data_IF_893576757461
#
_entry.id   IF_893576757461
#
_cell.length_a   1.000
_cell.length_b   1.000
_cell.length_c   1.000
_cell.angle_alpha   90.00
_cell.angle_beta   90.00
_cell.angle_gamma   90.00
#
_symmetry.space_group_name_H-M   'P 1'
#
loop_
_entity.id
_entity.type
_entity.pdbx_description
1 polymer ?
#
# COMPACT_ATOMS: atom_id res chain seq x y z
N UNK A 1 -26.23 0.67 23.89
CA UNK A 1 -25.87 1.03 22.49
C UNK A 1 -24.82 0.65 21.81
N UNK A 2 -25.00 -0.51 21.26
CA UNK A 2 -23.89 -0.54 20.78
C UNK A 2 -23.34 0.11 19.16
N UNK A 3 -22.02 0.38 19.28
CA UNK A 3 -21.63 1.46 18.05
C UNK A 3 -21.14 0.76 16.89
N UNK A 4 -21.79 1.32 15.67
CA UNK A 4 -21.77 0.83 14.35
C UNK A 4 -20.22 0.70 14.26
N UNK A 5 -20.11 -0.64 13.71
CA UNK A 5 -18.63 -1.75 13.32
C UNK A 5 -17.67 -0.87 12.80
N UNK A 6 -18.20 0.33 11.69
CA UNK A 6 -17.37 1.11 11.31
C UNK A 6 -16.74 2.42 11.95
N UNK A 7 -17.02 2.79 13.16
CA UNK A 7 -16.74 3.58 14.42
C UNK A 7 -16.00 3.03 15.32
N UNK A 8 -16.27 1.97 15.54
CA UNK A 8 -15.06 0.62 16.77
C UNK A 8 -13.64 0.66 15.84
N UNK A 9 -13.70 0.02 14.56
CA UNK A 9 -12.27 -0.46 13.48
C UNK A 9 -12.20 1.27 13.32
N UNK A 10 -12.12 2.83 13.02
CA UNK A 10 -11.26 3.72 13.09
C UNK A 10 -10.42 3.87 14.56
N UNK A 11 -10.79 2.94 15.50
CA UNK A 11 -9.76 3.27 16.80
C UNK A 11 -9.21 1.99 16.98
N UNK A 12 -8.99 0.62 16.17
CA UNK A 12 -8.22 -0.19 15.94
C UNK A 12 -6.77 0.08 15.06
N UNK A 13 -5.58 0.24 16.38
CA UNK A 13 -4.26 0.35 15.30
C UNK A 13 -4.24 -0.89 14.06
N UNK A 14 -3.85 -0.91 13.12
CA UNK A 14 -3.38 -1.94 12.36
C UNK A 14 -2.14 -2.54 12.94
N UNK A 15 -2.48 -4.14 12.45
CA UNK A 15 -1.27 -4.70 12.82
C UNK A 15 -0.07 -4.68 12.29
N UNK A 16 1.24 -5.50 12.51
CA UNK A 16 2.16 -5.13 11.55
C UNK A 16 2.49 -5.83 10.02
N UNK A 17 1.69 -6.57 9.62
CA UNK A 17 0.74 -6.77 8.38
C UNK A 17 0.36 -6.06 7.36
N UNK A 18 -0.67 -5.61 8.19
CA UNK A 18 -1.87 -5.06 7.53
C UNK A 18 -1.28 -3.42 7.37
N UNK A 19 -0.42 -2.91 8.26
CA UNK A 19 0.63 -1.35 8.58
C UNK A 19 1.29 -1.07 7.11
N UNK A 20 2.35 -2.31 7.16
CA UNK A 20 3.15 -3.01 5.71
C UNK A 20 2.52 -3.09 4.60
N UNK A 21 1.17 -3.45 4.42
CA UNK A 21 0.24 -3.70 3.20
C UNK A 21 0.08 -1.53 2.90
N UNK A 22 -0.27 -1.25 3.76
CA UNK A 22 -1.00 0.24 3.99
C UNK A 22 -0.04 1.17 3.43
N UNK A 23 0.82 0.89 3.98
CA UNK A 23 2.27 2.02 3.73
C UNK A 23 2.69 1.50 2.37
N UNK A 24 3.03 0.46 2.03
CA UNK A 24 3.85 -0.30 0.63
C UNK A 24 2.86 0.11 -0.33
N UNK A 25 1.46 0.11 -0.22
CA UNK A 25 0.20 0.77 -1.25
C UNK A 25 0.64 2.06 -1.78
N UNK A 26 0.77 3.25 -0.31
CA UNK A 26 1.07 4.44 -0.83
C UNK A 26 2.33 4.88 -1.35
N UNK A 27 3.18 4.31 -1.18
CA UNK A 27 4.35 4.38 -1.70
C UNK A 27 4.27 4.04 -3.31
N UNK A 28 3.77 2.96 -3.39
CA UNK A 28 3.13 2.70 -4.93
C UNK A 28 2.24 3.49 -5.35
N UNK A 29 1.51 2.72 -5.83
CA UNK A 29 -0.18 3.17 -6.62
C UNK A 29 -1.26 3.55 -5.89
N UNK A 30 -1.47 3.30 -4.23
CA UNK A 30 -2.40 3.33 -3.66
C UNK A 30 -2.47 5.07 -2.87
N UNK A 31 -3.82 5.41 -3.01
CA UNK A 31 -4.32 6.77 -3.05
C UNK A 31 -4.86 6.89 -1.57
N UNK A 32 -4.73 8.17 -0.96
CA UNK A 32 -5.25 8.28 -0.13
C UNK A 32 -6.28 9.81 -0.63
N UNK A 33 -7.54 9.33 -0.30
CA UNK A 33 -8.69 10.04 -0.69
C UNK A 33 -9.55 10.85 0.39
N UNK A 34 -10.17 11.88 0.46
CA UNK A 34 -11.21 12.31 1.53
C UNK A 34 -10.34 13.60 1.64
N UNK A 35 -11.07 14.11 2.88
CA UNK A 35 -10.91 15.26 3.32
C UNK A 35 -9.50 15.10 4.83
N UNK A 36 -8.63 15.64 5.40
CA UNK A 36 -8.11 15.49 6.65
C UNK A 36 -8.93 15.21 7.61
N UNK A 37 -8.90 14.54 8.63
CA UNK A 37 -9.50 13.63 9.37
C UNK A 37 -10.69 12.74 8.98
N UNK A 38 -10.43 12.58 7.89
CA UNK A 38 -11.53 12.01 6.74
C UNK A 38 -10.94 11.09 5.78
N UNK A 39 -9.98 10.68 6.06
CA UNK A 39 -8.91 9.92 5.08
C UNK A 39 -9.29 8.91 4.94
N UNK A 40 -9.12 7.69 3.63
CA UNK A 40 -8.83 6.56 3.21
C UNK A 40 -8.08 6.14 2.33
N UNK A 41 -7.47 4.92 2.35
CA UNK A 41 -6.58 4.32 1.55
C UNK A 41 -7.71 4.10 0.63
N UNK A 42 -7.55 4.46 -0.86
CA UNK A 42 -7.92 3.81 -1.98
C UNK A 42 -6.91 3.00 -2.82
N UNK A 43 -7.17 1.90 -3.18
CA UNK A 43 -6.31 0.74 -3.78
C UNK A 43 -7.51 0.64 -4.93
N UNK A 44 -6.73 0.70 -5.88
CA UNK A 44 -7.18 0.51 -7.29
C UNK A 44 -6.31 0.06 -8.55
N UNK A 45 -6.41 -1.21 -8.75
CA UNK A 45 -5.63 -1.38 -9.88
C UNK A 45 -6.95 -1.54 -11.61
N UNK A 46 -5.67 -1.89 -12.29
CA UNK A 46 -6.56 -2.74 -13.72
C UNK A 46 -6.90 -3.92 -13.75
N UNK A 47 -8.44 -4.30 -14.22
CA UNK A 47 -8.26 -5.40 -13.84
C UNK A 47 -7.83 -7.00 -14.29
N UNK A 48 -6.60 -7.08 -15.27
CA UNK A 48 -5.69 -7.77 -15.32
C UNK A 48 -5.16 -8.14 -13.94
N UNK A 49 -5.37 -7.53 -12.80
CA UNK A 49 -4.43 -7.44 -11.51
C UNK A 49 -5.36 -7.60 -10.42
N UNK A 50 -6.72 -7.92 -10.96
CA UNK A 50 -7.95 -7.92 -9.61
C UNK A 50 -7.28 -9.15 -8.56
N UNK A 51 -6.71 -10.41 -9.02
CA UNK A 51 -5.95 -11.21 -7.72
C UNK A 51 -5.32 -10.56 -7.10
N UNK A 52 -4.45 -9.42 -7.00
CA UNK A 52 -3.74 -8.66 -6.18
C UNK A 52 -4.73 -7.52 -5.50
N UNK A 53 -5.42 -7.19 -6.00
CA UNK A 53 -6.57 -5.84 -5.63
C UNK A 53 -7.00 -7.38 -4.31
N UNK A 54 -7.41 -8.43 -4.51
CA UNK A 54 -8.01 -9.42 -3.58
C UNK A 54 -7.22 -9.17 -2.36
N UNK A 55 -5.50 -9.86 -2.81
CA UNK A 55 -5.22 -10.25 -1.65
C UNK A 55 -5.09 -9.19 -0.86
N UNK A 56 -4.44 -8.10 -1.59
CA UNK A 56 -4.91 -6.65 -0.84
C UNK A 56 -6.08 -5.97 0.18
N UNK A 57 -7.14 -6.75 -0.45
CA UNK A 57 -8.62 -6.99 0.50
C UNK A 57 -8.37 -7.61 1.80
N UNK A 58 -8.19 -9.10 1.05
CA UNK A 58 -8.09 -10.45 2.21
C UNK A 58 -6.72 -9.69 3.24
N UNK A 59 -6.16 -8.95 2.88
CA UNK A 59 -5.10 -8.84 4.21
C UNK A 59 -5.28 -7.41 4.76
N UNK A 60 -6.20 -6.43 4.28
CA UNK A 60 -6.61 -5.34 5.29
C UNK A 60 -8.47 -5.62 5.66
N UNK A 61 -8.79 -6.79 5.12
CA UNK A 61 -10.10 -6.92 5.39
C UNK A 61 -11.11 -6.55 6.37
N UNK A 62 -10.61 -6.02 7.73
CA UNK A 62 -10.93 -5.66 8.77
C UNK A 62 -11.20 -4.08 8.77
N UNK A 63 -10.37 -3.22 7.94
CA UNK A 63 -10.90 -1.76 7.41
C UNK A 63 -11.24 -1.20 6.39
N UNK A 64 -11.41 -2.26 5.30
CA UNK A 64 -12.88 -2.34 4.09
C UNK A 64 -13.79 -1.74 4.47
N UNK A 65 -14.41 -0.96 3.72
CA UNK A 65 -15.40 0.05 4.04
C UNK A 65 -16.45 -0.96 3.23
N UNK A 66 -15.72 -1.49 2.37
CA UNK A 66 -16.48 -2.32 0.88
C UNK A 66 -15.67 -3.20 0.51
N UNK A 67 -16.46 -4.66 0.10
CA UNK A 67 -15.60 -5.56 -0.74
C UNK A 67 -14.85 -5.04 -2.49
N UNK A 68 -14.13 -5.52 -2.84
CA UNK A 68 -13.72 -4.79 -4.43
C UNK A 68 -14.64 -4.85 -5.04
N UNK A 69 -14.65 -3.77 -6.08
CA UNK A 69 -16.12 -3.30 -7.40
C UNK A 69 -15.42 -3.37 -8.41
N UNK A 70 -15.48 -4.03 -9.41
CA UNK A 70 -14.99 -4.20 -10.56
C UNK A 70 -16.10 -2.94 -11.70
N UNK A 71 -15.31 -1.56 -12.12
CA UNK A 71 -15.77 -0.37 -12.64
C UNK A 71 -15.10 0.07 -13.74
N UNK A 72 -15.75 0.21 -15.07
CA UNK A 72 -14.38 0.80 -16.26
C UNK A 72 -13.09 0.05 -16.15
N UNK A 73 -13.26 -1.24 -16.35
CA UNK A 73 -11.16 -1.63 -16.75
C UNK A 73 -10.72 -1.86 -14.83
N UNK A 74 -10.96 -1.64 -13.92
CA UNK A 74 -10.55 -1.36 -12.86
C UNK A 74 -11.27 -1.79 -11.86
N UNK A 75 -10.24 -2.58 -11.09
CA UNK A 75 -10.82 -3.11 -9.88
C UNK A 75 -10.38 -2.26 -8.47
N UNK A 76 -11.25 -2.50 -7.59
CA UNK A 76 -10.97 -1.04 -6.36
C UNK A 76 -11.67 -1.58 -5.19
N UNK A 77 -10.95 -0.85 -4.15
CA UNK A 77 -11.91 -0.62 -2.62
C UNK A 77 -11.30 0.22 -1.81
N UNK A 78 -11.76 0.61 -0.94
CA UNK A 78 -11.82 1.92 0.26
C UNK A 78 -11.34 1.16 1.20
N UNK A 79 -11.11 1.96 2.48
CA UNK A 79 -10.80 1.50 3.33
C UNK A 79 -11.56 2.38 4.20
N UNK A 80 -12.06 1.87 5.30
CA UNK A 80 -12.66 3.03 6.39
C UNK A 80 -11.78 4.17 6.83
N UNK A 81 -12.58 5.48 7.39
CA UNK A 81 -11.45 6.35 7.50
C UNK A 81 -10.73 6.04 9.28
N UNK A 82 -9.57 6.23 8.46
CA UNK A 82 -8.50 6.48 9.89
C UNK A 82 -7.32 7.20 10.19
N UNK A 83 -7.33 7.69 11.23
CA UNK A 83 -6.68 8.52 12.00
C UNK A 83 -5.06 8.46 11.42
N UNK A 84 -4.70 7.34 11.31
CA UNK A 84 -3.44 6.82 10.59
C UNK A 84 -2.80 7.31 9.12
N UNK A 85 -4.14 7.23 8.57
CA UNK A 85 -3.98 7.96 7.21
C UNK A 85 -3.39 9.51 6.93
N UNK A 86 -3.85 10.50 8.11
CA UNK A 86 -3.19 11.98 8.07
C UNK A 86 -1.62 11.70 8.72
N UNK A 87 -1.64 10.71 10.03
CA UNK A 87 0.17 10.87 9.96
C UNK A 87 0.87 10.33 8.40
N UNK A 88 0.40 9.30 7.97
CA UNK A 88 0.54 8.75 7.20
C UNK A 88 0.88 9.60 5.69
N UNK A 89 -0.05 10.74 5.58
CA UNK A 89 -0.20 11.56 4.90
C UNK A 89 0.78 12.79 4.92
N UNK A 90 1.27 13.23 6.34
CA UNK A 90 1.98 14.26 6.78
C UNK A 90 3.42 13.73 6.62
N UNK A 91 3.89 12.26 6.84
CA UNK A 91 5.23 11.26 6.50
C UNK A 91 5.69 11.76 5.29
N UNK A 92 4.45 11.20 3.87
CA UNK A 92 4.65 11.10 2.55
C UNK A 92 4.67 12.59 2.13
N UNK A 93 4.22 13.29 2.22
CA UNK A 93 4.79 14.96 1.65
C UNK A 93 5.86 15.63 2.36
N UNK A 94 6.87 15.29 3.44
CA UNK A 94 8.32 15.13 3.27
C UNK A 94 9.06 15.85 1.78
N UNK A 95 8.45 14.91 0.70
CA UNK A 95 9.83 15.34 -0.66
C UNK A 95 10.52 14.29 -0.46
N UNK A 96 12.19 15.39 -0.97
CA UNK A 96 13.16 14.47 -0.62
C UNK A 96 13.96 13.59 0.61
N UNK A 97 13.23 13.94 2.37
CA UNK A 97 12.84 13.43 2.55
C UNK A 97 12.57 12.58 3.60
N UNK A 98 11.87 11.80 2.43
CA UNK A 98 11.04 10.76 2.35
C UNK A 98 10.80 9.48 2.65
N UNK A 99 12.09 9.62 1.90
CA UNK A 99 12.84 7.76 2.51
C UNK A 99 13.87 7.73 3.61
N UNK A 100 14.30 9.15 3.90
CA UNK A 100 15.01 9.22 5.53
C UNK A 100 13.95 8.50 6.46
N UNK A 101 12.39 8.93 6.21
CA UNK A 101 11.73 9.40 7.35
C UNK A 101 10.81 7.59 7.15
N UNK A 102 10.13 7.13 6.22
CA UNK A 102 10.11 6.14 5.74
C UNK A 102 11.06 4.83 5.84
N UNK A 103 12.09 5.04 5.41
CA UNK A 103 13.20 3.56 5.45
C UNK A 103 13.21 2.96 6.61
N UNK A 104 13.16 3.80 8.02
CA UNK A 104 12.89 3.19 9.12
C UNK A 104 11.48 1.84 9.23
N UNK A 105 10.63 2.57 8.70
CA UNK A 105 9.39 2.28 9.04
C UNK A 105 9.00 0.94 8.10
N UNK A 106 9.68 0.90 6.92
CA UNK A 106 9.43 -0.18 5.90
C UNK A 106 10.37 -1.53 5.93
N UNK A 107 9.59 -2.81 6.18
CA UNK A 107 10.00 -4.23 6.29
C UNK A 107 9.80 -4.23 5.12
N UNK A 108 10.36 -6.10 4.77
CA UNK A 108 10.14 -6.74 3.44
C UNK A 108 9.48 -6.74 2.94
N UNK A 109 8.40 -7.42 3.89
CA UNK A 109 6.63 -7.06 3.01
C UNK A 109 6.31 -5.65 1.99
N UNK A 110 6.62 -4.59 3.26
CA UNK A 110 5.95 -3.05 2.54
C UNK A 110 6.71 -2.93 1.17
N UNK A 111 8.20 -2.85 1.44
CA UNK A 111 8.94 -3.17 0.11
C UNK A 111 8.25 -3.61 -0.70
N UNK A 112 8.00 -5.29 -0.63
CA UNK A 112 7.36 -5.88 -1.68
C UNK A 112 6.64 -5.57 -2.24
N UNK A 113 5.35 -5.21 -1.70
CA UNK A 113 4.39 -4.72 -1.59
C UNK A 113 4.14 -3.04 -2.86
N UNK A 114 5.35 -2.27 -2.28
CA UNK A 114 5.86 -1.00 -3.42
C UNK A 114 6.38 -1.47 -4.39
N UNK A 115 7.05 -2.43 -4.60
CA UNK A 115 7.58 -2.85 -5.94
C UNK A 115 6.64 -3.49 -6.80
N UNK A 116 5.61 -4.41 -6.04
CA UNK A 116 5.03 -4.65 -6.99
C UNK A 116 3.84 -3.89 -7.36
N UNK A 117 3.29 -2.43 -6.81
CA UNK A 117 2.44 -1.71 -7.81
C UNK A 117 3.73 -0.66 -8.67
N UNK A 118 4.96 -0.81 -7.87
CA UNK A 118 5.33 0.50 -9.58
C UNK A 118 6.08 -0.52 -10.50
N UNK A 119 6.27 -2.20 -10.99
CA UNK A 119 5.79 -2.82 -11.48
C UNK A 119 6.85 -2.88 -12.41
N UNK A 120 8.58 -2.27 -12.06
CA UNK A 120 9.58 -2.20 -12.97
C UNK A 120 10.96 -1.82 -11.70
N UNK A 121 11.49 -3.33 -11.76
CA UNK A 121 12.87 -3.91 -11.22
C UNK A 121 13.55 -3.62 -12.50
N UNK A 122 13.92 -2.19 -13.04
CA UNK A 122 15.24 -2.32 -13.77
C UNK A 122 16.28 -2.57 -13.75
N UNK A 123 16.64 -3.97 -13.96
CA UNK A 123 17.88 -4.62 -13.50
C UNK A 123 19.04 -4.55 -13.90
N UNK A 124 20.17 -3.22 -13.45
CA UNK A 124 20.91 -2.78 -14.44
C UNK A 124 22.44 -3.30 -14.09
N UNK A 125 22.50 -4.50 -15.01
CA UNK A 125 23.85 -5.06 -15.00
C UNK A 125 25.69 -3.90 -14.56
N UNK A 126 25.23 -2.95 -14.74
CA UNK A 126 26.28 -1.92 -14.21
C UNK A 126 26.09 -1.77 -12.69
N UNK A 127 25.03 -2.22 -11.92
CA UNK A 127 24.31 -1.95 -10.51
C UNK A 127 25.23 -3.08 -9.84
N UNK A 128 25.38 -4.41 -10.37
CA UNK A 128 25.52 -5.37 -9.81
C UNK A 128 27.50 -5.70 -9.41
N UNK A 129 27.57 -6.69 -8.31
CA UNK A 129 29.18 -6.88 -8.29
C UNK A 129 29.06 -7.40 -9.41
N UNK A 130 30.84 -7.72 -9.70
CA UNK A 130 31.36 -8.32 -11.59
C UNK A 130 30.97 -10.19 -11.19
N UNK A 131 30.81 -10.85 -9.40
CA UNK A 131 30.32 -11.82 -9.77
C UNK A 131 28.86 -12.08 -9.56
N UNK A 132 27.70 -10.89 -9.81
CA UNK A 132 26.74 -11.26 -9.77
C UNK A 132 25.93 -11.35 -10.74
N UNK A 133 27.01 -10.29 -11.73
CA UNK A 133 26.26 -9.87 -13.17
C UNK A 133 26.43 -11.24 -14.29
N UNK A 134 27.12 -12.06 -13.35
CA UNK A 134 27.22 -13.50 -14.60
C UNK A 134 25.64 -14.16 -13.79
N UNK A 135 25.25 -14.29 -12.45
CA UNK A 135 24.26 -15.06 -11.85
C UNK A 135 22.86 -13.89 -12.48
N UNK A 136 22.76 -12.57 -12.63
CA UNK A 136 21.54 -12.41 -13.17
C UNK A 136 21.36 -12.12 -14.62
N UNK A 137 22.28 -12.51 -15.37
CA UNK A 137 22.49 -12.10 -17.18
C UNK A 137 21.87 -13.70 -17.56
N UNK A 138 21.98 -14.81 -16.18
CA UNK A 138 21.70 -16.31 -16.78
C UNK A 138 20.42 -16.80 -16.32
N UNK A 139 19.27 -15.82 -16.07
CA UNK A 139 18.03 -16.44 -15.61
C UNK A 139 16.71 -15.61 -16.70
#
# INVERSE_FOLDING_TARGET
MVEPPAVALRRLPPDPVQFQVMLGSLLGDGRLVGLPHARRLRIAHREDRSGYVRWKYDRLGAFAAAPPRADAGVVSFETVIHPLFDDLAALLRAGRTRMDAVGPLLRPLGLAVWLADVGRLDLRAGSFLPMQQELALAS
#
